data_IF_482775096206
#
_entry.id   IF_482775096206
#
_cell.length_a   1.000
_cell.length_b   1.000
_cell.length_c   1.000
_cell.angle_alpha   90.00
_cell.angle_beta   90.00
_cell.angle_gamma   90.00
#
_symmetry.space_group_name_H-M   'P 1'
#
loop_
_entity.id
_entity.type
_entity.pdbx_description
1 polymer ?
#
# COMPACT_ATOMS: atom_id res chain seq x y z
N UNK A 1 1.61 -27.59 -0.44
CA UNK A 1 2.84 -27.00 0.28
C UNK A 1 3.44 -25.78 -1.01
N UNK A 2 3.56 -25.60 -1.91
CA UNK A 2 3.92 -24.29 -2.91
C UNK A 2 2.54 -23.05 -2.64
N UNK A 3 1.51 -23.96 -3.03
CA UNK A 3 0.07 -22.52 -2.76
C UNK A 3 0.51 -22.07 -1.09
N UNK A 4 0.44 -22.17 -0.08
CA UNK A 4 0.60 -22.21 1.28
C UNK A 4 1.65 -21.18 1.28
N UNK A 5 2.77 -21.66 1.25
CA UNK A 5 4.09 -21.00 1.76
C UNK A 5 4.20 -19.44 0.28
N UNK A 6 3.08 -19.64 -0.89
CA UNK A 6 3.34 -18.34 -1.87
C UNK A 6 1.86 -17.84 -1.01
N UNK A 7 1.30 -17.95 -0.24
CA UNK A 7 0.22 -16.90 -0.32
C UNK A 7 0.82 -16.44 1.26
N UNK A 8 1.62 -17.06 2.15
CA UNK A 8 2.21 -16.26 3.35
C UNK A 8 3.50 -15.36 2.90
N UNK A 9 4.11 -15.67 1.94
CA UNK A 9 5.15 -14.73 1.32
C UNK A 9 4.23 -13.37 0.51
N UNK A 10 3.46 -13.42 -0.19
CA UNK A 10 2.51 -12.53 -0.64
C UNK A 10 1.78 -11.95 -0.02
N UNK A 11 1.12 -12.37 1.09
CA UNK A 11 0.37 -11.42 2.04
C UNK A 11 1.40 -10.43 3.05
N UNK A 12 2.66 -11.09 3.46
CA UNK A 12 3.41 -10.45 4.28
C UNK A 12 4.55 -9.04 3.32
N UNK A 13 3.90 -9.41 1.92
CA UNK A 13 4.87 -8.75 1.47
C UNK A 13 3.72 -7.68 0.30
N UNK A 14 3.28 -8.20 -1.20
CA UNK A 14 2.53 -7.72 -1.81
C UNK A 14 1.40 -6.88 -1.71
N UNK A 15 0.66 -7.71 -0.92
CA UNK A 15 -0.41 -7.60 -0.30
C UNK A 15 -0.82 -6.76 0.64
N UNK A 16 0.49 -6.77 1.50
CA UNK A 16 0.31 -5.40 2.68
C UNK A 16 0.57 -3.72 1.89
N UNK A 17 1.91 -4.31 1.05
CA UNK A 17 1.97 -2.85 0.39
C UNK A 17 1.01 -1.98 -0.29
N UNK A 18 0.18 -3.22 -1.50
CA UNK A 18 -0.93 -2.74 -2.36
C UNK A 18 -2.12 -2.54 -1.53
N UNK A 19 -2.13 -2.13 -0.27
CA UNK A 19 -2.94 -1.65 1.05
C UNK A 19 -2.56 -0.76 1.92
N UNK A 20 -1.13 -0.84 2.01
CA UNK A 20 -0.68 0.24 2.90
C UNK A 20 -0.04 1.71 2.11
N UNK A 21 0.77 1.33 1.22
CA UNK A 21 1.43 2.25 1.09
C UNK A 21 0.96 3.21 0.35
N UNK A 22 -0.77 3.56 -0.27
CA UNK A 22 -1.48 4.52 -0.69
C UNK A 22 -2.33 4.94 0.10
N UNK A 23 -2.05 5.14 1.66
CA UNK A 23 -3.12 5.00 2.45
C UNK A 23 -3.52 6.74 2.27
N UNK A 24 -2.29 7.41 2.95
CA UNK A 24 -1.77 8.93 2.32
C UNK A 24 -2.73 9.68 1.42
N UNK A 25 -2.06 8.76 -0.13
CA UNK A 25 -1.95 9.39 -1.18
C UNK A 25 -3.80 9.55 -1.07
N UNK A 26 -4.27 8.78 -1.07
CA UNK A 26 -5.69 8.63 -1.28
C UNK A 26 -6.59 9.13 0.17
N UNK A 27 -5.96 9.25 1.30
CA UNK A 27 -6.70 9.27 2.66
C UNK A 27 -6.11 10.93 3.12
N UNK A 28 -5.31 11.68 2.80
CA UNK A 28 -5.19 12.48 2.77
C UNK A 28 -6.18 13.79 2.38
N UNK A 29 -6.55 13.59 1.61
CA UNK A 29 -8.07 14.19 1.22
C UNK A 29 -9.39 13.56 1.90
N UNK A 30 -9.59 14.28 3.24
CA UNK A 30 -10.94 13.50 4.13
C UNK A 30 -11.55 13.15 3.43
N UNK A 31 -12.67 14.09 2.08
CA UNK A 31 -13.81 14.16 1.79
C UNK A 31 -13.81 12.48 0.93
N UNK A 32 -12.73 12.20 0.47
CA UNK A 32 -12.52 11.05 -0.52
C UNK A 32 -12.36 9.61 0.59
N UNK A 33 -11.90 9.96 1.63
CA UNK A 33 -11.99 8.68 2.93
C UNK A 33 -12.07 8.90 4.41
N UNK A 34 -13.33 9.33 4.27
CA UNK A 34 -13.67 10.31 5.91
C UNK A 34 -13.44 9.19 6.95
N UNK A 35 -12.86 9.05 8.15
CA UNK A 35 -12.63 7.87 8.83
C UNK A 35 -13.83 7.90 9.86
N UNK A 36 -14.89 8.77 9.88
CA UNK A 36 -16.12 8.91 10.47
C UNK A 36 -17.06 10.03 9.73
N UNK A 37 -18.42 9.64 10.59
CA UNK A 37 -19.34 10.38 9.62
C UNK A 37 -20.34 10.94 11.36
N UNK A 38 -20.57 11.85 11.48
CA UNK A 38 -21.05 12.47 12.52
C UNK A 38 -22.60 12.47 12.44
N UNK A 39 -23.20 12.34 11.29
CA UNK A 39 -24.67 12.46 11.05
C UNK A 39 -25.09 10.86 10.34
N UNK A 40 -26.37 10.58 10.19
CA UNK A 40 -26.79 9.55 10.06
C UNK A 40 -27.18 9.13 8.49
N UNK A 41 -26.81 8.35 7.97
CA UNK A 41 -27.45 8.31 6.42
C UNK A 41 -28.26 8.99 6.18
N UNK A 42 -28.53 9.78 4.80
CA UNK A 42 -29.75 10.15 4.56
C UNK A 42 -31.28 9.28 4.09
N UNK A 43 -32.27 9.63 4.40
CA UNK A 43 -33.06 9.06 4.20
C UNK A 43 -33.95 9.08 3.08
N UNK A 44 -33.69 10.66 2.31
CA UNK A 44 -34.32 10.99 1.81
C UNK A 44 -33.52 12.11 0.12
N UNK A 45 -34.15 12.08 -0.51
CA UNK A 45 -33.49 12.24 -1.86
C UNK A 45 -33.39 13.80 -1.57
N UNK A 46 -32.88 14.59 -2.38
CA UNK A 46 -33.15 16.00 -2.34
C UNK A 46 -32.67 17.09 -1.09
N UNK A 47 -32.65 16.25 -0.04
CA UNK A 47 -32.49 16.81 1.19
C UNK A 47 -30.49 16.92 1.54
N UNK A 48 -29.78 16.27 0.84
CA UNK A 48 -28.19 17.11 0.74
C UNK A 48 -28.46 18.28 0.57
N UNK A 49 -27.44 18.81 1.10
CA UNK A 49 -26.90 20.44 0.89
C UNK A 49 -25.08 20.26 1.06
N UNK A 50 -24.60 21.47 0.30
CA UNK A 50 -22.99 21.21 0.95
C UNK A 50 -23.06 21.69 2.51
N UNK A 51 -23.90 22.22 2.86
CA UNK A 51 -23.60 22.60 4.48
C UNK A 51 -23.51 21.07 5.45
N UNK A 52 -25.23 20.76 4.63
CA UNK A 52 -25.54 18.84 5.47
C UNK A 52 -24.33 17.83 5.55
N UNK A 53 -23.53 18.09 4.36
CA UNK A 53 -21.78 17.63 3.82
C UNK A 53 -21.31 17.87 5.06
N UNK A 54 -20.82 18.29 5.04
CA UNK A 54 -19.80 19.24 6.13
C UNK A 54 -20.18 19.03 7.92
N UNK A 55 -21.24 19.09 7.90
CA UNK A 55 -21.81 19.00 9.17
C UNK A 55 -21.81 17.41 9.44
N UNK A 56 -21.90 17.00 8.28
CA UNK A 56 -21.55 15.53 8.13
C UNK A 56 -20.18 14.73 8.50
N UNK A 57 -18.96 15.55 7.88
CA UNK A 57 -17.84 14.88 8.00
C UNK A 57 -17.18 15.39 9.31
N UNK A 58 -16.30 14.51 9.48
CA UNK A 58 -15.66 14.43 10.83
C UNK A 58 -14.99 16.08 11.20
N UNK A 59 -15.05 16.76 12.49
CA UNK A 59 -14.53 17.56 12.74
C UNK A 59 -12.50 17.71 12.75
N UNK A 60 -12.00 18.88 12.98
CA UNK A 60 -10.96 19.15 12.35
C UNK A 60 -9.92 17.90 12.90
N UNK A 61 -10.19 18.06 14.52
CA UNK A 61 -9.73 17.31 15.28
C UNK A 61 -9.12 15.44 14.34
N UNK A 62 -10.61 15.21 14.55
CA UNK A 62 -10.59 13.68 14.13
C UNK A 62 -10.00 13.75 12.71
N UNK A 63 -10.20 14.61 12.27
CA UNK A 63 -9.41 14.36 10.46
C UNK A 63 -7.96 14.84 10.54
N UNK A 64 -7.55 15.52 11.28
CA UNK A 64 -5.80 15.48 11.84
C UNK A 64 -5.19 14.24 12.32
N UNK A 65 -6.40 14.03 13.14
CA UNK A 65 -5.29 12.58 13.86
C UNK A 65 -5.39 11.49 12.72
N UNK A 66 -6.42 11.33 12.09
CA UNK A 66 -6.77 10.65 10.47
C UNK A 66 -5.61 10.38 10.11
N UNK A 67 -5.44 12.02 8.80
CA UNK A 67 -4.66 12.08 8.33
C UNK A 67 -3.26 11.91 8.76
N UNK A 68 -2.64 12.11 10.28
CA UNK A 68 -1.29 11.70 10.82
C UNK A 68 -1.05 10.07 11.06
N UNK A 69 -2.17 9.44 11.09
CA UNK A 69 -1.48 8.33 11.06
C UNK A 69 -1.62 7.73 9.71
N UNK A 70 -2.79 7.85 8.90
CA UNK A 70 -2.43 7.33 7.43
C UNK A 70 -0.92 7.95 6.46
N UNK A 71 -0.27 9.35 7.26
CA UNK A 71 0.79 9.49 6.89
C UNK A 71 1.92 8.28 7.61
N UNK A 72 2.12 8.58 8.48
CA UNK A 72 2.96 7.42 9.13
C UNK A 72 2.76 6.28 8.90
N UNK A 73 1.82 5.71 8.85
CA UNK A 73 1.71 4.05 8.20
C UNK A 73 2.27 3.93 6.56
N UNK A 74 1.59 4.88 5.69
CA UNK A 74 2.33 4.88 4.47
C UNK A 74 3.72 5.20 4.34
N UNK A 75 4.36 5.63 5.16
CA UNK A 75 5.65 6.01 5.11
C UNK A 75 6.53 5.16 4.68
N UNK A 76 7.67 4.88 3.89
CA UNK A 76 8.55 3.83 3.70
C UNK A 76 9.56 4.03 4.98
N UNK A 77 10.11 3.03 5.22
CA UNK A 77 11.58 3.29 6.62
C UNK A 77 12.39 3.45 5.79
N UNK A 78 13.67 3.81 6.44
CA UNK A 78 14.86 3.93 6.26
C UNK A 78 16.06 3.28 5.95
N UNK A 79 15.18 1.76 6.72
CA UNK A 79 15.92 0.43 6.79
C UNK A 79 15.33 -0.60 6.10
N UNK A 80 14.23 -0.02 5.35
CA UNK A 80 13.29 -1.21 4.58
C UNK A 80 14.16 -1.93 3.46
N UNK A 81 13.95 -3.65 3.53
CA UNK A 81 14.28 -4.62 2.72
C UNK A 81 13.37 -4.95 1.90
N UNK A 82 13.80 -4.80 0.54
CA UNK A 82 12.45 -5.14 -0.64
C UNK A 82 12.22 -6.36 -1.01
N UNK A 83 11.25 -6.83 -1.40
CA UNK A 83 10.78 -8.00 -1.91
C UNK A 83 12.21 -8.76 -2.92
N UNK A 84 12.67 -9.69 -2.14
CA UNK A 84 13.78 -10.26 -2.95
C UNK A 84 15.16 -10.16 -2.71
N UNK A 85 15.47 -9.16 -1.44
CA UNK A 85 16.47 -8.95 -0.99
C UNK A 85 16.50 -9.54 0.47
N UNK A 86 18.04 -10.51 0.31
CA UNK A 86 17.73 -11.32 1.98
C UNK A 86 19.14 -10.63 2.18
N UNK A 87 19.90 -9.90 2.75
CA UNK A 87 20.62 -10.00 3.24
C UNK A 87 21.37 -10.40 4.74
N UNK A 88 20.17 -11.27 4.96
CA UNK A 88 20.89 -12.56 6.07
C UNK A 88 20.62 -13.98 5.28
N UNK A 89 22.25 -14.31 5.23
CA UNK A 89 22.62 -15.43 4.44
C UNK A 89 21.69 -16.70 5.23
N UNK A 90 20.50 -17.17 5.10
CA UNK A 90 19.81 -18.60 5.74
C UNK A 90 20.11 -19.58 5.19
N UNK A 91 20.65 -19.72 3.69
CA UNK A 91 20.68 -20.60 2.57
C UNK A 91 22.03 -20.45 2.16
N UNK A 92 22.76 -21.39 2.25
CA UNK A 92 24.04 -21.36 1.42
C UNK A 92 24.19 -22.19 0.05
N UNK A 93 23.30 -23.15 0.29
CA UNK A 93 23.60 -23.93 -0.82
C UNK A 93 23.34 -23.51 -2.37
N UNK A 94 24.27 -24.33 -3.29
CA UNK A 94 23.63 -23.69 -4.75
C UNK A 94 22.87 -23.12 -5.04
N UNK A 95 22.15 -24.38 -4.95
CA UNK A 95 20.25 -24.81 -5.35
C UNK A 95 19.34 -23.25 -4.67
N UNK A 96 18.98 -23.32 -3.68
CA UNK A 96 18.32 -22.26 -3.06
C UNK A 96 18.64 -20.53 -3.83
N UNK A 97 20.31 -20.70 -3.41
CA UNK A 97 20.80 -18.98 -4.03
C UNK A 97 20.81 -19.23 -5.45
N UNK A 98 20.64 -19.82 -6.14
CA UNK A 98 20.17 -19.66 -7.90
C UNK A 98 18.55 -19.37 -8.11
N UNK A 99 17.90 -19.70 -6.87
CA UNK A 99 16.49 -19.95 -6.75
C UNK A 99 16.27 -18.50 -6.48
N UNK A 100 16.87 -18.00 -5.64
CA UNK A 100 16.81 -16.07 -5.44
C UNK A 100 17.42 -15.62 -6.68
N UNK A 101 18.36 -15.62 -6.93
CA UNK A 101 18.71 -14.92 -7.97
C UNK A 101 17.78 -15.14 -9.95
N UNK A 102 17.42 -16.21 -10.16
CA UNK A 102 16.17 -16.40 -10.65
C UNK A 102 14.88 -15.16 -10.76
N UNK A 103 14.66 -15.56 -9.10
CA UNK A 103 13.60 -14.78 -8.71
C UNK A 103 13.89 -13.53 -8.49
N UNK A 104 14.95 -12.93 -8.77
CA UNK A 104 15.68 -11.47 -8.51
C UNK A 104 15.17 -10.98 -9.98
N UNK A 105 15.61 -11.65 -10.34
CA UNK A 105 15.86 -10.95 -12.32
C UNK A 105 14.18 -11.15 -12.56
N UNK A 106 12.85 -12.06 -12.47
CA UNK A 106 11.96 -11.70 -12.46
C UNK A 106 11.13 -10.55 -12.27
N UNK A 107 11.57 -10.18 -10.80
CA UNK A 107 11.04 -8.81 -10.10
C UNK A 107 11.58 -7.68 -10.86
N UNK A 108 12.86 -7.28 -11.09
CA UNK A 108 13.07 -6.45 -11.96
C UNK A 108 12.70 -6.54 -13.26
N UNK A 109 12.49 -7.69 -14.13
CA UNK A 109 11.47 -7.72 -15.43
C UNK A 109 10.15 -7.08 -14.99
N UNK A 110 9.52 -7.46 -13.69
CA UNK A 110 7.79 -7.04 -13.68
C UNK A 110 8.05 -5.17 -13.44
N UNK A 111 9.50 -4.72 -12.35
CA UNK A 111 9.71 -3.35 -11.93
C UNK A 111 9.34 -2.69 -13.58
N UNK A 112 10.70 -3.20 -14.38
CA UNK A 112 10.46 -2.43 -15.43
C UNK A 112 9.35 -2.70 -16.10
N UNK A 113 8.68 -3.13 -16.40
CA UNK A 113 6.98 -3.56 -17.05
C UNK A 113 5.90 -2.38 -15.89
N UNK A 114 5.96 -2.57 -15.09
CA UNK A 114 4.95 -1.24 -14.42
C UNK A 114 5.64 -0.59 -14.53
N UNK A 115 6.80 0.19 -14.27
CA UNK A 115 7.35 1.81 -14.93
C UNK A 115 7.27 2.11 -16.25
N UNK A 116 7.14 1.02 -17.23
CA UNK A 116 6.74 1.66 -18.59
C UNK A 116 5.00 1.82 -18.38
N UNK A 117 4.66 0.70 -18.31
CA UNK A 117 2.81 0.95 -17.77
C UNK A 117 2.63 2.30 -17.73
N UNK A 118 3.38 2.31 -16.01
CA UNK A 118 2.80 4.14 -15.69
C UNK A 118 3.41 5.21 -16.27
N UNK A 119 4.48 5.18 -17.21
CA UNK A 119 4.69 6.22 -17.93
C UNK A 119 3.67 7.17 -18.61
N UNK A 120 2.93 6.20 -19.09
CA UNK A 120 1.66 6.79 -19.94
C UNK A 120 -0.05 7.07 -19.10
N UNK A 121 0.26 6.89 -17.47
CA UNK A 121 -0.69 6.98 -17.17
C UNK A 121 -1.10 8.68 -16.18
N UNK A 122 -1.88 9.15 -16.22
CA UNK A 122 -2.46 10.67 -15.38
C UNK A 122 -2.31 9.96 -13.75
N UNK A 123 -2.57 9.02 -13.78
CA UNK A 123 -2.52 8.88 -12.17
C UNK A 123 -1.63 6.88 -12.48
N UNK A 124 -0.51 7.00 -11.38
CA UNK A 124 0.27 5.62 -11.59
C UNK A 124 0.42 4.95 -11.08
N UNK A 125 0.51 3.41 -11.19
CA UNK A 125 -0.41 2.36 -9.80
C UNK A 125 0.80 1.87 -9.89
N UNK A 126 1.50 2.60 -8.29
CA UNK A 126 3.13 2.13 -7.86
C UNK A 126 3.30 1.09 -7.01
N UNK A 127 2.01 0.90 -5.89
CA UNK A 127 1.71 -0.09 -5.06
C UNK A 127 2.35 -1.52 -5.28
N UNK A 128 2.92 -1.48 -6.01
CA UNK A 128 3.08 -3.44 -6.08
C UNK A 128 4.48 -3.36 -7.31
N UNK A 129 5.01 -2.24 -7.12
CA UNK A 129 6.02 -2.06 -8.13
C UNK A 129 7.47 -3.09 -7.10
N UNK A 130 8.03 -4.49 -7.59
CA UNK A 130 8.90 -4.89 -6.70
C UNK A 130 9.90 -3.76 -6.04
N UNK A 131 10.25 -2.84 -6.20
CA UNK A 131 11.23 -2.05 -6.19
C UNK A 131 10.94 -1.09 -4.62
N UNK A 132 9.38 -1.08 -4.50
CA UNK A 132 8.54 -0.24 -3.59
C UNK A 132 7.88 -1.59 -2.68
N UNK A 133 8.14 -2.57 -2.89
CA UNK A 133 7.52 -3.38 -2.10
C UNK A 133 8.52 -4.34 -0.68
N UNK A 134 8.09 -3.94 0.45
CA UNK A 134 9.25 -4.85 1.38
C UNK A 134 8.86 -6.40 1.50
N UNK A 135 9.51 -7.05 2.19
CA UNK A 135 10.09 -8.76 1.98
C UNK A 135 8.57 -8.86 3.07
N UNK A 136 8.00 -7.78 4.12
CA UNK A 136 7.18 -7.94 5.71
C UNK A 136 6.46 -6.79 5.89
N UNK A 137 5.47 -7.78 6.87
CA UNK A 137 4.84 -6.42 7.16
C UNK A 137 5.82 -5.84 8.75
N UNK A 138 6.32 -4.62 8.27
CA UNK A 138 7.08 -3.41 9.34
C UNK A 138 7.13 -2.38 9.81
N UNK A 139 6.14 -1.86 9.43
CA UNK A 139 5.12 -0.55 10.04
C UNK A 139 4.09 -0.68 10.80
#
# INVERSE_FOLDING_TARGET
MVKFVTMVIFTCSAQHSAVNSGQYDFGAWMPNSPVTLQLPPPTKKGKASEKSMIDTFPNIQTTVHGMAVMWLLSKQSSDSIFLGQYPEEHFTEEVPCQKIKDFQVELKRLSAEIKARNSVLDLPYTYLDPDLTENSVSI
#
